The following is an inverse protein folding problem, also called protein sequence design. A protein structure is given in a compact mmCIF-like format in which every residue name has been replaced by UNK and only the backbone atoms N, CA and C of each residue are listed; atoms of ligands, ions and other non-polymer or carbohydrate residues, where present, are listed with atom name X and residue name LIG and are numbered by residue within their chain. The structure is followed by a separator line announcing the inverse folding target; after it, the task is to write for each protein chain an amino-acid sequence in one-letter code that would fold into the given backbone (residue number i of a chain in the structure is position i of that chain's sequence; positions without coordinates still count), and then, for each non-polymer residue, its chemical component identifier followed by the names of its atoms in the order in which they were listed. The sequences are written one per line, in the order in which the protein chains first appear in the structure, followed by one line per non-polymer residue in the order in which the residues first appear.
data_IF_998888509440
#
_entry.id   IF_998888509440
#
_cell.length_a   1.000
_cell.length_b   1.000
_cell.length_c   1.000
_cell.angle_alpha   90.00
_cell.angle_beta   90.00
_cell.angle_gamma   90.00
#
_symmetry.space_group_name_H-M   'P 1'
#
loop_
_entity.id
_entity.type
_entity.pdbx_description
1 polymer ?
#
# COMPACT_ATOMS: atom_id res chain seq x y z
N UNK A 1 -34.34 3.95 1.36
CA UNK A 1 -33.06 4.39 0.99
C UNK A 1 -32.45 3.46 1.64
N UNK A 2 -32.03 2.77 0.32
CA UNK A 2 -30.54 1.53 0.51
C UNK A 2 -29.86 2.24 0.86
N UNK A 3 -29.50 1.75 2.37
CA UNK A 3 -28.00 2.45 3.05
C UNK A 3 -26.90 1.80 2.46
N UNK A 4 -26.02 2.98 1.68
CA UNK A 4 -25.00 2.48 1.20
C UNK A 4 -23.97 1.84 2.20
N UNK A 5 -23.24 0.87 1.82
CA UNK A 5 -22.14 0.45 3.31
C UNK A 5 -21.21 1.13 3.22
N UNK A 6 -20.23 1.35 3.89
CA UNK A 6 -19.29 1.92 4.18
C UNK A 6 -17.96 2.15 2.99
N UNK A 7 -18.40 0.88 2.16
CA UNK A 7 -17.14 1.02 1.16
C UNK A 7 -17.97 1.37 -0.35
N UNK A 8 -19.18 2.03 -0.46
CA UNK A 8 -19.90 2.18 -1.02
C UNK A 8 -19.00 3.94 -1.75
N UNK A 9 -19.13 3.63 -3.13
CA UNK A 9 -18.80 5.10 -3.86
C UNK A 9 -18.57 6.47 -3.40
N UNK A 10 -18.03 6.85 -3.11
CA UNK A 10 -18.75 9.05 -2.72
C UNK A 10 -18.36 9.34 -4.22
N UNK A 11 -18.59 10.70 -3.44
CA UNK A 11 -18.30 11.75 -4.35
C UNK A 11 -17.31 12.18 -4.00
N UNK A 12 -16.38 12.22 -5.80
CA UNK A 12 -14.79 13.02 -5.09
C UNK A 12 -14.67 14.24 -5.34
N UNK A 13 -13.99 15.01 -4.47
CA UNK A 13 -13.97 16.79 -4.08
C UNK A 13 -13.94 17.35 -5.69
N UNK A 14 -13.03 17.04 -6.58
CA UNK A 14 -12.61 17.60 -7.68
C UNK A 14 -13.08 15.85 -9.30
N UNK A 15 -13.29 16.30 -9.86
CA UNK A 15 -13.37 15.62 -11.00
C UNK A 15 -12.23 14.05 -11.21
N UNK A 16 -12.72 13.19 -11.08
CA UNK A 16 -11.83 12.29 -11.21
C UNK A 16 -11.17 11.65 -12.44
N UNK A 17 -10.21 11.95 -12.76
CA UNK A 17 -9.78 11.17 -14.00
C UNK A 17 -8.61 9.88 -13.80
N UNK A 18 -8.51 9.54 -12.00
CA UNK A 18 -7.78 8.40 -12.33
C UNK A 18 -9.01 7.54 -11.85
N UNK A 19 -9.03 6.29 -11.86
CA UNK A 19 -9.81 4.80 -11.68
C UNK A 19 -9.63 4.25 -10.65
N UNK A 20 -7.94 3.79 -10.63
CA UNK A 20 -7.34 2.90 -9.59
C UNK A 20 -6.36 3.67 -9.26
N UNK A 21 -5.08 3.64 -8.35
CA UNK A 21 -4.69 3.86 -7.40
C UNK A 21 -3.78 2.13 -7.06
N UNK A 22 -2.33 2.75 -8.03
CA UNK A 22 -1.24 1.03 -7.88
C UNK A 22 -0.27 1.67 -7.00
N UNK A 23 0.29 1.07 -6.03
CA UNK A 23 1.66 1.86 -5.22
C UNK A 23 2.63 0.67 -5.37
N UNK A 24 3.61 0.82 -6.26
CA UNK A 24 4.75 0.03 -6.39
C UNK A 24 5.76 0.49 -5.44
N UNK A 25 5.62 -0.58 -4.07
CA UNK A 25 6.29 -0.15 -3.01
C UNK A 25 7.66 -0.82 -3.07
N UNK A 26 8.87 -0.12 -2.86
CA UNK A 26 10.17 -0.43 -2.87
C UNK A 26 10.96 -1.10 -1.60
N UNK A 27 10.52 -1.86 -1.05
CA UNK A 27 11.38 -2.05 0.63
C UNK A 27 12.83 -1.88 0.22
N UNK A 28 13.38 -1.55 1.43
CA UNK A 28 15.17 -1.93 1.42
C UNK A 28 15.41 -0.72 1.07
N UNK A 29 14.79 0.82 0.55
CA UNK A 29 15.44 1.91 0.52
C UNK A 29 16.89 1.82 -0.24
N UNK A 30 16.03 1.70 -1.56
CA UNK A 30 16.69 2.42 -3.02
C UNK A 30 17.12 3.37 -2.77
N UNK A 31 18.68 3.61 -3.35
CA UNK A 31 19.23 4.69 -3.38
C UNK A 31 18.86 5.48 -4.41
N UNK A 32 18.43 6.83 -3.94
CA UNK A 32 17.93 8.25 -5.15
C UNK A 32 18.72 9.03 -5.82
N UNK A 33 20.23 8.38 -5.65
CA UNK A 33 20.89 9.02 -6.06
C UNK A 33 21.76 8.07 -7.55
N UNK A 34 21.09 7.14 -7.31
CA UNK A 34 21.73 5.83 -8.18
C UNK A 34 20.41 5.50 -9.01
N UNK A 35 19.24 6.41 -8.56
CA UNK A 35 17.92 6.08 -9.37
C UNK A 35 17.11 7.60 -10.19
N UNK A 36 16.73 8.09 -8.92
CA UNK A 36 15.69 9.30 -9.75
C UNK A 36 16.29 11.22 -9.26
N UNK A 37 17.82 10.58 -9.06
CA UNK A 37 18.24 12.10 -8.79
C UNK A 37 19.89 12.14 -8.43
N UNK A 38 20.21 11.80 -9.74
CA UNK A 38 21.53 11.77 -9.97
C UNK A 38 22.50 13.19 -9.32
N UNK A 39 23.35 12.77 -8.49
CA UNK A 39 24.23 14.03 -8.07
C UNK A 39 26.01 14.20 -8.70
N UNK A 40 25.43 14.68 -9.68
CA UNK A 40 27.03 14.68 -11.03
C UNK A 40 28.36 15.22 -9.49
N UNK A 41 28.18 15.77 -8.94
CA UNK A 41 29.22 16.05 -8.07
C UNK A 41 29.91 15.64 -6.68
N UNK A 42 29.25 14.37 -7.07
CA UNK A 42 29.27 13.29 -5.81
C UNK A 42 30.20 12.31 -6.44
N UNK A 43 30.44 12.38 -8.11
CA UNK A 43 31.36 11.62 -8.92
C UNK A 43 32.83 12.63 -8.89
N UNK A 44 32.85 13.76 -8.67
CA UNK A 44 33.41 14.65 -9.24
C UNK A 44 34.44 14.69 -7.47
N UNK A 45 33.82 14.27 -6.42
CA UNK A 45 34.44 14.44 -4.86
C UNK A 45 34.62 12.85 -4.69
N UNK A 46 34.30 11.93 -5.63
CA UNK A 46 34.71 10.32 -5.24
C UNK A 46 35.88 10.07 -4.84
N UNK A 47 35.39 9.56 -3.46
CA UNK A 47 37.08 8.64 -2.99
C UNK A 47 37.36 10.21 -1.95
N UNK A 48 37.23 11.05 -2.14
CA UNK A 48 37.60 12.66 -1.03
C UNK A 48 37.39 12.14 0.02
N UNK A 49 37.67 12.90 1.23
CA UNK A 49 37.56 12.81 2.60
C UNK A 49 36.13 13.65 2.56
N UNK A 50 35.40 13.48 3.22
CA UNK A 50 34.31 14.04 3.79
C UNK A 50 34.74 15.20 4.72
N UNK A 51 34.79 16.69 4.79
CA UNK A 51 34.72 17.84 6.09
C UNK A 51 33.56 17.48 7.07
N UNK A 52 32.24 16.76 6.79
CA UNK A 52 31.33 16.48 7.58
C UNK A 52 31.39 15.80 8.12
N UNK A 53 31.97 15.99 10.29
CA UNK A 53 31.86 14.82 10.93
C UNK A 53 30.52 14.84 11.82
N UNK A 54 29.45 14.91 11.24
CA UNK A 54 28.33 14.42 11.98
C UNK A 54 27.74 13.42 11.53
N UNK A 55 27.89 12.63 12.87
CA UNK A 55 26.93 11.48 12.68
C UNK A 55 27.58 10.47 13.82
N UNK A 56 27.16 9.22 13.86
CA UNK A 56 27.46 7.99 14.77
C UNK A 56 28.67 7.05 14.66
N UNK A 57 29.08 7.08 13.36
CA UNK A 57 30.63 6.62 13.03
C UNK A 57 31.80 6.99 13.45
N UNK A 58 32.59 6.60 14.26
CA UNK A 58 33.92 6.52 14.56
C UNK A 58 34.65 6.58 13.12
N UNK A 59 35.75 7.34 12.69
CA UNK A 59 36.57 7.39 11.32
C UNK A 59 36.58 8.39 10.36
N UNK A 60 37.42 7.86 9.22
CA UNK A 60 37.05 8.94 7.91
C UNK A 60 36.06 8.41 7.56
N UNK A 61 35.33 9.40 6.55
CA UNK A 61 33.95 9.11 5.51
C UNK A 61 35.01 9.62 4.41
N UNK A 62 34.45 9.32 3.21
CA UNK A 62 34.83 9.54 1.98
C UNK A 62 33.38 9.59 1.22
N UNK A 63 33.38 10.70 0.32
CA UNK A 63 32.02 11.08 -1.13
C UNK A 63 32.32 9.57 -1.90
N UNK A 64 31.28 9.07 -2.40
CA UNK A 64 31.33 7.86 -3.00
C UNK A 64 30.04 8.49 -4.13
N UNK A 65 30.29 8.75 -5.09
CA UNK A 65 30.14 8.75 -6.52
C UNK A 65 29.11 7.41 -7.06
N UNK A 66 28.17 7.68 -7.91
CA UNK A 66 26.86 6.89 -8.54
C UNK A 66 28.33 5.97 -9.30
N UNK A 67 28.00 4.54 -9.46
CA UNK A 67 28.87 4.03 -10.24
C UNK A 67 27.97 3.46 -11.91
N UNK A 68 26.75 4.23 -11.80
CA UNK A 68 25.79 4.08 -12.59
C UNK A 68 25.62 5.41 -13.02
N UNK A 69 25.84 5.83 -15.32
CA UNK A 69 24.95 6.96 -15.88
C UNK A 69 23.61 7.16 -15.18
N UNK A 70 23.66 8.70 -15.69
CA UNK A 70 21.94 9.35 -15.85
C UNK A 70 21.99 9.52 -17.36
N UNK A 71 20.76 9.99 -17.31
CA UNK A 71 20.33 10.34 -18.48
C UNK A 71 19.35 11.39 -18.51
N UNK A 72 18.86 12.49 -19.27
CA UNK A 72 17.70 12.80 -19.61
C UNK A 72 17.10 12.32 -20.31
N UNK A 73 15.80 11.88 -19.98
CA UNK A 73 14.46 11.00 -20.75
C UNK A 73 13.37 11.62 -21.21
N UNK A 74 12.59 11.27 -22.19
CA UNK A 74 11.16 12.00 -22.21
C UNK A 74 11.41 13.40 -22.87
N UNK A 75 10.02 13.93 -23.38
CA UNK A 75 9.84 15.58 -23.58
C UNK A 75 10.64 16.73 -22.05
N UNK A 76 10.08 16.41 -21.47
CA UNK A 76 10.00 16.75 -19.82
C UNK A 76 11.58 16.62 -19.87
N UNK A 77 12.69 16.14 -19.82
CA UNK A 77 13.60 15.82 -19.61
C UNK A 77 13.95 15.78 -18.13
N UNK A 78 13.57 14.73 -17.79
CA UNK A 78 13.49 14.10 -16.24
C UNK A 78 15.01 13.10 -16.31
N UNK A 79 15.95 13.29 -15.31
CA UNK A 79 16.91 13.32 -15.05
C UNK A 79 16.74 11.33 -14.62
N UNK A 80 17.09 10.76 -15.05
CA UNK A 80 16.80 9.47 -14.73
C UNK A 80 18.17 8.27 -14.75
N UNK A 81 18.46 7.58 -14.09
CA UNK A 81 19.60 6.41 -14.20
C UNK A 81 19.71 5.28 -15.48
N UNK A 82 20.55 4.74 -16.22
CA UNK A 82 20.66 4.11 -17.13
C UNK A 82 19.81 2.85 -16.57
N UNK A 83 19.78 2.02 -15.12
CA UNK A 83 19.40 1.18 -14.45
C UNK A 83 17.94 1.09 -14.81
N UNK A 84 17.17 2.17 -15.08
CA UNK A 84 15.93 2.17 -15.35
C UNK A 84 14.95 2.25 -16.89
N UNK A 85 16.29 0.70 -17.44
CA UNK A 85 15.43 0.88 -19.11
C UNK A 85 14.32 0.86 -19.41
N UNK A 86 13.27 0.04 -19.05
CA UNK A 86 11.70 0.74 -19.30
C UNK A 86 11.53 1.66 -18.93
N UNK A 87 11.33 2.17 -17.65
CA UNK A 87 11.09 3.38 -16.93
C UNK A 87 11.43 4.85 -17.84
N UNK A 88 12.48 4.58 -18.83
CA UNK A 88 12.99 5.83 -19.60
C UNK A 88 12.66 5.58 -20.69
N UNK A 89 11.98 4.35 -20.98
CA UNK A 89 10.84 4.62 -22.34
C UNK A 89 10.07 6.20 -22.62
N UNK A 90 10.58 6.58 -23.50
CA UNK A 90 9.85 8.43 -23.73
C UNK A 90 7.71 8.19 -23.82
N UNK A 91 7.20 6.95 -23.81
CA UNK A 91 5.99 7.35 -23.49
C UNK A 91 5.50 7.09 -22.19
N UNK A 92 6.62 6.40 -21.46
CA UNK A 92 6.19 6.38 -19.93
C UNK A 92 6.58 7.56 -19.29
N UNK A 93 8.16 7.85 -19.56
CA UNK A 93 8.75 8.83 -18.95
C UNK A 93 8.37 10.36 -19.07
N UNK A 94 7.49 10.58 -19.97
CA UNK A 94 6.65 11.39 -20.30
C UNK A 94 5.93 12.08 -19.24
N UNK A 95 5.00 10.74 -18.66
CA UNK A 95 3.55 10.45 -17.83
C UNK A 95 4.41 10.18 -16.27
N UNK A 96 5.51 10.30 -15.91
CA UNK A 96 6.30 10.52 -14.67
C UNK A 96 6.34 11.99 -14.20
N UNK A 97 5.44 12.14 -12.95
CA UNK A 97 6.36 12.97 -11.68
C UNK A 97 7.27 12.88 -10.86
N UNK A 98 8.42 13.25 -10.97
CA UNK A 98 9.42 13.15 -9.91
C UNK A 98 9.43 13.85 -9.06
N UNK A 99 9.12 13.29 -7.37
CA UNK A 99 9.05 14.07 -6.59
C UNK A 99 10.14 14.35 -5.23
N UNK A 100 10.88 14.90 -5.71
CA UNK A 100 12.37 15.10 -5.10
C UNK A 100 12.67 15.67 -4.16
N UNK A 101 11.45 16.07 -3.18
CA UNK A 101 11.60 17.11 -2.08
C UNK A 101 11.06 16.34 -0.52
N UNK A 102 10.77 14.82 -1.31
CA UNK A 102 10.67 14.07 0.07
C UNK A 102 11.71 13.57 1.27
N UNK A 103 11.44 13.82 2.45
CA UNK A 103 12.14 13.58 3.61
C UNK A 103 11.42 12.92 4.46
N UNK A 104 11.80 12.04 5.04
CA UNK A 104 11.69 10.94 6.39
C UNK A 104 12.34 11.16 7.21
N UNK A 105 12.19 11.10 8.58
CA UNK A 105 12.52 11.21 10.12
C UNK A 105 13.44 10.28 10.62
N UNK A 106 13.08 8.91 9.90
CA UNK A 106 13.75 7.45 10.67
C UNK A 106 15.01 6.95 9.52
N UNK A 107 16.19 6.54 10.17
CA UNK A 107 16.89 5.36 9.11
C UNK A 107 17.02 4.32 9.61
N UNK A 108 15.67 3.82 10.56
CA UNK A 108 14.98 2.61 11.14
C UNK A 108 14.29 1.83 10.06
N UNK A 109 14.54 0.66 9.47
CA UNK A 109 13.32 0.39 8.38
C UNK A 109 12.14 0.53 8.97
N UNK A 110 11.68 -0.50 9.96
CA UNK A 110 10.40 -0.60 10.19
C UNK A 110 9.79 0.68 10.30
N UNK A 111 10.37 1.85 11.05
CA UNK A 111 9.74 3.16 10.93
C UNK A 111 9.64 3.70 9.76
N UNK A 112 10.77 3.61 9.37
CA UNK A 112 10.36 4.61 7.82
C UNK A 112 9.85 3.71 6.74
N UNK A 113 9.41 2.49 7.08
CA UNK A 113 7.98 1.53 6.02
C UNK A 113 6.98 2.33 6.69
N UNK A 114 6.69 2.57 7.87
CA UNK A 114 5.40 2.87 8.49
C UNK A 114 4.82 4.44 8.26
N UNK A 115 6.46 4.94 8.17
CA UNK A 115 6.43 6.39 7.55
C UNK A 115 5.61 7.05 6.39
N UNK A 116 6.59 6.03 4.77
CA UNK A 116 6.38 6.27 3.92
C UNK A 116 4.92 5.59 3.08
N UNK A 117 4.31 4.60 4.23
CA UNK A 117 2.94 4.12 4.14
C UNK A 117 1.80 4.56 4.85
N UNK A 118 2.11 5.35 5.60
CA UNK A 118 1.22 6.14 6.62
C UNK A 118 1.18 7.00 7.01
N UNK A 119 2.31 8.04 6.48
CA UNK A 119 2.73 9.29 7.28
C UNK A 119 3.32 9.72 8.34
N UNK A 120 3.39 8.45 9.81
CA UNK A 120 3.77 7.94 11.03
C UNK A 120 4.75 7.31 11.38
N UNK A 121 6.13 7.68 11.23
CA UNK A 121 6.67 6.24 11.98
C UNK A 121 6.69 5.64 13.29
N UNK A 122 5.56 5.94 13.74
CA UNK A 122 5.11 5.17 14.66
C UNK A 122 4.19 4.11 14.44
N UNK A 123 3.63 4.09 13.33
CA UNK A 123 2.47 2.70 12.51
C UNK A 123 1.22 2.72 13.44
N UNK A 124 1.07 4.05 13.89
CA UNK A 124 -0.02 3.18 14.12
C UNK A 124 -1.90 4.00 13.55
N UNK A 125 -1.14 4.89 12.24
CA UNK A 125 -1.98 5.43 11.69
C UNK A 125 -2.33 5.20 10.40
N UNK A 126 -3.82 5.27 10.19
CA UNK A 126 -4.16 4.65 8.56
C UNK A 126 -2.90 4.44 7.44
N UNK A 127 -3.03 3.59 6.88
CA UNK A 127 -2.16 3.51 5.64
C UNK A 127 -2.93 3.80 4.59
N UNK A 128 -2.30 4.98 2.91
CA UNK A 128 -2.56 5.33 2.03
C UNK A 128 -3.70 4.96 1.40
N UNK A 129 -3.83 3.38 1.50
CA UNK A 129 -4.92 2.40 0.94
C UNK A 129 -5.97 2.70 1.55
N UNK A 130 -6.16 2.59 2.81
CA UNK A 130 -7.16 2.88 3.78
C UNK A 130 -7.81 4.16 4.00
N UNK A 131 -7.27 5.31 3.03
CA UNK A 131 -7.70 6.31 3.46
C UNK A 131 -8.03 6.87 1.79
N UNK A 132 -8.00 6.04 0.47
CA UNK A 132 -8.03 6.06 -0.59
C UNK A 132 -9.72 5.34 -0.16
N UNK A 133 -9.80 4.21 0.46
CA UNK A 133 -10.85 3.41 0.59
C UNK A 133 -12.22 4.56 1.54
N UNK A 134 -11.39 4.97 2.91
CA UNK A 134 -12.17 5.66 2.99
C UNK A 134 -13.09 7.10 2.57
N UNK A 135 -12.08 7.98 1.88
CA UNK A 135 -12.68 8.95 1.13
C UNK A 135 -13.48 8.62 0.15
N UNK A 136 -12.81 7.57 -0.90
CA UNK A 136 -13.46 7.88 -2.50
C UNK A 136 -14.52 6.24 -1.97
N UNK A 137 -14.15 5.18 -0.86
CA UNK A 137 -15.19 4.39 -1.82
C UNK A 137 -14.43 3.20 -2.04
N UNK A 138 -15.66 2.69 -2.80
CA UNK A 138 -14.72 1.40 -4.25
C UNK A 138 -16.21 1.42 -5.01
N UNK A 139 -15.87 1.19 -6.03
CA UNK A 139 -16.42 0.58 -7.58
C UNK A 139 -17.29 -0.69 -7.23
N UNK A 140 -16.20 -1.22 -6.58
CA UNK A 140 -16.79 -2.74 -7.01
C UNK A 140 -16.77 -3.48 -5.71
N UNK A 141 -18.29 -3.61 -5.44
CA UNK A 141 -18.34 -4.08 -3.71
C UNK A 141 -18.38 -5.63 -3.35
N UNK A 142 -17.77 -6.29 -4.15
CA UNK A 142 -17.43 -7.70 -4.46
C UNK A 142 -16.04 -8.51 -4.30
N UNK A 143 -15.38 -7.68 -4.29
CA UNK A 143 -13.45 -7.27 -4.21
C UNK A 143 -13.29 -6.08 -3.11
N UNK A 144 -12.41 -6.82 -2.75
CA UNK A 144 -11.91 -5.62 -1.27
C UNK A 144 -11.58 -4.56 -2.14
N UNK A 145 -11.81 -3.31 -2.08
CA UNK A 145 -11.31 -1.94 -2.33
C UNK A 145 -9.53 -1.53 -1.71
N UNK A 146 -9.21 -2.16 -1.11
CA UNK A 146 -7.99 -2.00 -1.15
C UNK A 146 -6.93 -3.27 -0.90
N UNK A 147 -5.99 -3.80 -1.73
CA UNK A 147 -5.43 -4.96 -1.86
C UNK A 147 -4.19 -5.16 -1.61
N UNK A 148 -3.21 -5.68 -0.79
CA UNK A 148 -2.22 -5.68 -0.78
C UNK A 148 -1.48 -6.93 -1.56
N UNK A 149 -0.20 -7.02 -1.95
CA UNK A 149 0.59 -8.19 -2.86
C UNK A 149 1.60 -8.21 -2.48
N UNK A 150 2.26 -9.13 -1.57
CA UNK A 150 3.81 -9.45 -1.31
C UNK A 150 4.17 -10.49 -2.37
N UNK A 151 5.26 -10.39 -2.77
CA UNK A 151 5.72 -11.69 -3.46
C UNK A 151 6.61 -12.44 -2.39
N UNK A 152 7.06 -12.25 -1.92
CA UNK A 152 8.51 -13.25 -0.85
C UNK A 152 8.19 -13.33 0.44
N UNK A 153 8.06 -12.08 1.25
CA UNK A 153 8.04 -12.06 2.71
C UNK A 153 7.16 -10.67 3.20
N UNK A 154 6.76 -10.94 3.98
CA UNK A 154 6.27 -9.64 5.05
C UNK A 154 6.98 -8.74 5.20
N UNK A 155 6.73 -7.50 4.54
CA UNK A 155 8.01 -6.49 4.97
C UNK A 155 8.14 -6.06 6.71
N UNK A 156 9.06 -5.30 6.82
CA UNK A 156 9.28 -5.45 8.17
C UNK A 156 8.29 -4.63 8.42
N UNK A 157 7.85 -4.51 9.95
CA UNK A 157 6.24 -4.51 10.29
C UNK A 157 5.48 -4.75 10.16
N UNK A 158 5.62 -5.72 9.16
CA UNK A 158 4.44 -6.45 9.11
C UNK A 158 2.92 -5.70 8.20
N UNK A 159 2.00 -6.38 9.14
CA UNK A 159 0.16 -5.95 8.66
C UNK A 159 0.43 -3.97 9.06
N UNK A 160 1.01 -3.78 9.95
CA UNK A 160 1.29 -2.13 10.22
C UNK A 160 1.12 -1.40 9.24
N UNK A 161 2.00 -2.08 7.85
CA UNK A 161 2.02 -0.93 6.69
C UNK A 161 0.92 -0.84 6.10
N UNK A 162 -0.46 -1.65 6.20
CA UNK A 162 -1.49 -1.71 5.44
C UNK A 162 -3.03 -1.38 6.39
N UNK A 163 -2.39 -1.31 7.68
CA UNK A 163 -3.59 -1.12 8.53
C UNK A 163 -4.47 0.04 8.39
N UNK A 164 -5.89 -0.23 9.09
CA UNK A 164 -6.61 1.09 9.33
C UNK A 164 -6.33 2.28 10.03
N UNK A 165 -5.36 2.36 10.92
CA UNK A 165 -5.53 2.99 12.18
C UNK A 165 -6.39 3.25 13.16
N UNK A 166 -6.61 4.23 13.07
CA UNK A 166 -7.76 4.71 13.63
C UNK A 166 -9.25 4.61 12.88
N UNK A 167 -9.45 4.48 11.66
CA UNK A 167 -10.24 4.27 10.61
C UNK A 167 -11.09 2.94 11.32
N UNK A 168 -12.52 2.95 11.05
CA UNK A 168 -13.16 1.71 10.93
C UNK A 168 -12.29 0.71 10.29
N UNK A 169 -12.49 -0.92 11.04
CA UNK A 169 -11.77 -1.89 10.37
C UNK A 169 -12.23 -2.32 8.99
N UNK A 170 -13.05 -1.88 8.62
CA UNK A 170 -13.49 -2.35 6.75
C UNK A 170 -12.69 -1.61 5.92
N UNK A 171 -11.99 -0.61 6.86
CA UNK A 171 -10.81 0.24 5.58
C UNK A 171 -9.44 -0.30 5.47
N UNK A 172 -9.20 -1.49 6.66
CA UNK A 172 -8.09 -2.20 6.16
C UNK A 172 -7.63 -3.17 4.88
N UNK A 173 -6.47 -2.68 4.37
CA UNK A 173 -5.76 -3.81 3.33
C UNK A 173 -5.98 -5.44 3.29
N UNK A 174 -6.40 -5.49 2.52
CA UNK A 174 -6.38 -7.14 2.29
C UNK A 174 -5.56 -8.33 1.57
N UNK A 175 -4.74 -8.78 2.83
CA UNK A 175 -3.82 -9.33 1.65
C UNK A 175 -3.55 -10.35 1.38
N UNK A 176 -3.24 -10.51 -0.30
CA UNK A 176 -3.86 -11.52 -1.44
C UNK A 176 -2.04 -12.20 -1.28
N UNK A 177 -2.50 -13.68 -1.35
CA UNK A 177 -1.12 -14.64 -1.18
C UNK A 177 -0.48 -14.32 -2.54
N UNK A 178 0.78 -14.45 -2.46
CA UNK A 178 1.95 -14.65 -3.66
C UNK A 178 1.71 -16.38 -4.13
N UNK A 179 1.42 -17.33 -3.32
CA UNK A 179 1.62 -18.79 -4.03
C UNK A 179 0.10 -19.20 -3.89
N UNK A 180 0.01 -20.20 -4.68
CA UNK A 180 -1.25 -20.67 -4.55
C UNK A 180 -2.92 -20.47 -4.92
N UNK A 181 -3.71 -20.83 -3.71
CA UNK A 181 -5.47 -19.52 -4.11
C UNK A 181 -4.77 -18.09 -3.22
N UNK A 182 -4.59 -17.03 -4.00
CA UNK A 182 -4.76 -15.49 -3.52
C UNK A 182 -5.82 -15.32 -1.94
N UNK A 183 -6.53 -16.15 -1.67
CA UNK A 183 -7.49 -16.26 -0.80
C UNK A 183 -8.22 -17.73 -0.49
N UNK A 184 -7.71 -17.60 0.81
CA UNK A 184 -7.61 -19.18 1.18
C UNK A 184 -9.16 -19.72 1.38
N UNK A 185 -9.59 -20.61 1.39
CA UNK A 185 -11.58 -21.29 1.52
C UNK A 185 -12.32 -20.54 0.43
N UNK A 186 -11.64 -19.54 -0.86
CA UNK A 186 -12.29 -19.02 -1.90
C UNK A 186 -13.53 -20.21 -2.71
N UNK A 187 -13.49 -21.34 -2.67
CA UNK A 187 -14.19 -22.17 -3.13
C UNK A 187 -14.83 -23.78 -1.82
N UNK A 188 -16.45 -22.57 -1.50
CA UNK A 188 -17.18 -23.93 -0.83
C UNK A 188 -16.99 -25.26 -0.41
N UNK A 189 -16.57 -25.45 0.48
CA UNK A 189 -16.36 -27.30 0.33
C UNK A 189 -17.27 -27.91 -0.45
N UNK A 190 -17.28 -29.29 -1.21
CA UNK A 190 -18.13 -29.76 -2.22
C UNK A 190 -19.14 -30.34 -1.05
N UNK A 191 -19.41 -30.63 -0.24
CA UNK A 191 -20.45 -31.16 0.40
C UNK A 191 -21.41 -30.09 1.41
N UNK A 192 -21.22 -28.62 0.99
CA UNK A 192 -22.04 -27.94 1.29
C UNK A 192 -22.06 -26.86 0.10
N UNK A 193 -23.88 -26.91 0.13
CA UNK A 193 -24.70 -25.97 -1.04
C UNK A 193 -24.52 -24.55 -0.54
N UNK A 194 -24.29 -24.03 -1.35
CA UNK A 194 -24.82 -22.40 -1.29
C UNK A 194 -25.96 -22.15 -0.40
N UNK A 195 -26.94 -22.63 -1.00
CA UNK A 195 -28.03 -22.75 0.27
C UNK A 195 -28.23 -22.63 1.60
N UNK A 196 -27.34 -23.28 1.84
CA UNK A 196 -26.74 -24.04 3.27
C UNK A 196 -25.81 -22.86 3.80
N UNK A 197 -24.57 -22.80 2.84
CA UNK A 197 -23.85 -21.69 3.35
C UNK A 197 -24.26 -20.02 3.66
N UNK A 198 -25.55 -19.56 2.74
CA UNK A 198 -26.18 -18.51 2.57
C UNK A 198 -26.94 -18.59 4.19
N UNK A 199 -27.82 -20.12 4.55
CA UNK A 199 -28.67 -19.74 5.84
C UNK A 199 -27.32 -19.63 6.50
N UNK A 200 -26.32 -20.57 7.05
CA UNK A 200 -25.13 -20.36 7.78
C UNK A 200 -25.07 -18.92 8.31
N UNK A 201 -24.86 -18.22 7.12
CA UNK A 201 -24.23 -16.56 7.05
C UNK A 201 -25.66 -15.80 7.31
N UNK A 202 -26.34 -16.37 7.58
CA UNK A 202 -27.71 -15.31 7.72
C UNK A 202 -27.51 -15.76 9.08
N UNK A 203 -27.98 -17.17 9.70
CA UNK A 203 -27.82 -17.31 11.14
C UNK A 203 -26.56 -16.19 12.05
N UNK A 204 -25.37 -16.75 11.48
CA UNK A 204 -23.94 -16.49 11.91
C UNK A 204 -24.19 -14.46 12.50
N UNK A 205 -24.97 -13.89 10.91
CA UNK A 205 -25.16 -12.64 10.84
C UNK A 205 -26.31 -11.95 12.01
N UNK A 206 -27.15 -12.75 12.46
CA UNK A 206 -27.99 -12.21 13.45
C UNK A 206 -27.65 -12.82 14.63
N UNK A 207 -26.80 -13.76 15.29
CA UNK A 207 -25.82 -13.91 16.30
C UNK A 207 -24.69 -12.71 16.14
N UNK A 208 -24.26 -12.30 15.01
CA UNK A 208 -23.20 -11.07 15.98
C UNK A 208 -23.57 -10.01 16.01
N UNK A 209 -24.72 -9.62 15.12
CA UNK A 209 -25.74 -8.45 15.32
C UNK A 209 -26.31 -7.98 16.63
N UNK A 210 -26.59 -9.25 17.45
CA UNK A 210 -26.62 -9.01 18.66
C UNK A 210 -25.54 -8.97 19.75
N UNK A 211 -24.77 -9.70 19.38
CA UNK A 211 -23.79 -8.74 19.83
C UNK A 211 -23.19 -7.23 19.80
N UNK A 212 -22.98 -7.36 19.06
CA UNK A 212 -22.55 -6.19 18.63
C UNK A 212 -23.42 -4.94 18.96
N UNK A 213 -24.81 -5.13 19.15
CA UNK A 213 -25.65 -4.14 19.75
C UNK A 213 -25.65 -4.16 21.52
N UNK A 214 -24.86 -4.91 21.79
CA UNK A 214 -24.17 -5.01 23.12
C UNK A 214 -23.11 -4.11 23.25
N UNK A 215 -22.37 -4.05 22.41
CA UNK A 215 -20.87 -3.16 22.34
C UNK A 215 -20.88 -2.06 21.33
N UNK A 216 -21.43 -0.97 21.15
CA UNK A 216 -21.83 -0.06 20.05
C UNK A 216 -20.53 0.60 20.01
N UNK A 217 -19.67 0.80 20.55
CA UNK A 217 -18.34 1.20 20.52
C UNK A 217 -17.20 0.49 19.81
N UNK A 218 -17.72 -0.89 19.36
CA UNK A 218 -16.74 -2.05 18.81
C UNK A 218 -16.87 -1.98 17.69
N UNK A 219 -16.22 -0.89 16.03
CA UNK A 219 -16.57 -1.23 14.82
C UNK A 219 -15.62 -2.73 14.52
N UNK A 220 -14.83 -3.06 14.48
CA UNK A 220 -14.69 -4.55 14.39
C UNK A 220 -15.50 -5.34 14.37
N UNK A 221 -16.35 -5.34 15.16
CA UNK A 221 -18.12 -6.07 15.23
C UNK A 221 -18.57 -6.29 13.78
N UNK A 222 -18.75 -4.80 13.66
CA UNK A 222 -19.46 -4.82 12.16
C UNK A 222 -18.20 -5.00 11.07
N UNK A 223 -17.24 -4.96 10.94
CA UNK A 223 -16.10 -5.05 9.95
C UNK A 223 -16.15 -6.33 9.54
N UNK A 224 -16.41 -7.14 10.75
CA UNK A 224 -15.94 -8.45 11.01
C UNK A 224 -17.27 -9.60 10.15
N UNK A 225 -18.60 -8.42 10.30
CA UNK A 225 -19.85 -9.25 10.10
C UNK A 225 -19.68 -9.14 8.52
N UNK A 226 -19.35 -7.75 7.96
CA UNK A 226 -18.90 -7.50 6.04
C UNK A 226 -17.98 -8.10 6.43
N UNK A 227 -16.94 -8.70 6.37
CA UNK A 227 -15.83 -9.27 5.79
C UNK A 227 -16.39 -10.77 5.82
N UNK A 228 -16.92 -11.90 6.37
CA UNK A 228 -17.99 -12.93 6.19
C UNK A 228 -18.46 -12.55 4.81
N UNK A 229 -19.54 -11.43 4.85
CA UNK A 229 -20.42 -11.38 3.46
C UNK A 229 -19.59 -10.98 2.41
N UNK A 230 -18.68 -10.00 2.40
CA UNK A 230 -17.95 -9.85 1.42
C UNK A 230 -16.75 -11.50 0.82
N UNK A 231 -16.65 -12.04 1.93
CA UNK A 231 -16.14 -13.20 1.22
C UNK A 231 -16.68 -14.25 0.66
N UNK A 232 -18.25 -13.66 0.94
CA UNK A 232 -19.09 -14.66 0.18
C UNK A 232 -19.69 -14.05 -0.95
N UNK A 233 -19.58 -12.73 -1.28
CA UNK A 233 -19.64 -12.61 -2.59
C UNK A 233 -18.18 -12.55 -3.75
N UNK A 234 -17.69 -12.54 -2.76
CA UNK A 234 -15.73 -12.95 -3.25
C UNK A 234 -15.62 -14.53 -4.07
N UNK A 235 -16.09 -15.26 -3.14
CA UNK A 235 -16.33 -17.22 -3.48
C UNK A 235 -17.72 -16.96 -5.31
N UNK A 236 -18.68 -15.80 -5.34
CA UNK A 236 -19.75 -15.84 -6.45
C UNK A 236 -18.72 -15.46 -7.90
N UNK A 237 -18.00 -14.44 -7.57
CA UNK A 237 -17.24 -13.42 -8.75
C UNK A 237 -15.81 -13.92 -8.89
N UNK A 238 -15.64 -14.46 -8.19
CA UNK A 238 -13.83 -14.83 -8.63
C UNK A 238 -13.93 -16.81 -9.29
N UNK A 239 -13.52 -16.65 -10.42
CA UNK A 239 -13.57 -17.61 -11.19
C UNK A 239 -12.51 -19.00 -10.44
#
# INVERSE_FOLDING_TARGET
KDSEGPLSPKKPMHDAKAKAVIMLFMEGGPSQVDTFDPKPQLNDLHKMESKNKAGLATGYRFYVGSPFGSRKVGQSGLDMSDQWVHLADPEIADELCNYRGCQAESLNHPEALFHMNTGSRLGGDPAIGSWVNYGLGSMNQNLPGYVVMSELALPQGGARNWNNGFLPAHYQGTRLRPRGSPILDLQSPPHKTRQHQRQSLNELAFMNSRHAAKHPNHNDLDARIESYELAYRMQMEVP
#
